data_IF_350201213648
#
_entry.id   IF_350201213648
#
_cell.length_a   1.000
_cell.length_b   1.000
_cell.length_c   1.000
_cell.angle_alpha   90.00
_cell.angle_beta   90.00
_cell.angle_gamma   90.00
#
_symmetry.space_group_name_H-M   'P 1'
#
loop_
_entity.id
_entity.type
_entity.pdbx_description
1 polymer ?
#
# COMPACT_ATOMS: atom_id res chain seq x y z
N UNK A 1 -8.26 -56.98 -29.27
CA UNK A 1 -7.88 -57.07 -28.51
C UNK A 1 -8.50 -56.04 -27.20
N UNK A 2 -9.02 -56.65 -26.08
CA UNK A 2 -9.87 -55.89 -25.02
C UNK A 2 -8.12 -56.33 -23.92
N UNK A 3 -7.66 -55.07 -23.77
CA UNK A 3 -6.78 -55.04 -22.65
C UNK A 3 -7.73 -54.62 -21.53
N UNK A 4 -7.42 -55.61 -20.31
CA UNK A 4 -8.34 -55.76 -19.33
C UNK A 4 -7.33 -55.59 -18.36
N UNK A 5 -7.45 -54.29 -18.11
CA UNK A 5 -6.46 -53.82 -16.96
C UNK A 5 -7.02 -53.62 -15.38
N UNK A 6 -6.78 -54.97 -14.56
CA UNK A 6 -7.25 -54.47 -13.12
C UNK A 6 -7.47 -53.38 -12.54
N UNK A 7 -8.60 -53.01 -11.60
CA UNK A 7 -8.70 -52.18 -10.77
C UNK A 7 -7.93 -51.59 -10.21
N UNK A 8 -6.82 -53.22 -9.40
CA UNK A 8 -5.51 -52.75 -8.84
C UNK A 8 -4.58 -51.77 -9.60
N UNK A 9 -4.36 -51.82 -11.03
CA UNK A 9 -3.60 -51.14 -11.72
C UNK A 9 -3.44 -49.49 -11.50
N UNK A 10 -4.79 -49.70 -12.10
CA UNK A 10 -5.31 -48.13 -12.02
C UNK A 10 -5.48 -47.76 -11.25
N UNK A 11 -5.09 -47.88 -9.58
CA UNK A 11 -5.54 -47.68 -8.36
C UNK A 11 -3.89 -47.55 -8.70
N UNK A 12 -2.68 -47.96 -8.75
CA UNK A 12 -1.49 -47.60 -8.00
C UNK A 12 -1.08 -46.82 -9.43
N UNK A 13 -1.39 -46.45 -10.92
CA UNK A 13 -0.96 -45.89 -11.35
C UNK A 13 -1.53 -44.44 -11.47
N UNK A 14 -3.04 -44.42 -10.45
CA UNK A 14 -3.30 -43.30 -10.28
C UNK A 14 -2.14 -42.72 -8.91
N UNK A 15 -2.10 -43.31 -7.96
CA UNK A 15 -1.28 -43.15 -6.32
C UNK A 15 -0.02 -42.67 -7.21
N UNK A 16 0.75 -43.45 -8.40
CA UNK A 16 2.32 -42.94 -8.58
C UNK A 16 2.24 -41.80 -9.45
N UNK A 17 0.53 -40.99 -10.33
CA UNK A 17 0.77 -39.84 -10.81
C UNK A 17 0.53 -38.74 -9.83
N UNK A 18 -0.39 -38.77 -9.19
CA UNK A 18 -0.35 -38.32 -8.02
C UNK A 18 1.02 -37.64 -7.13
N UNK A 19 1.53 -38.65 -6.78
CA UNK A 19 2.87 -38.47 -6.25
C UNK A 19 3.88 -37.64 -7.16
N UNK A 20 3.90 -38.53 -8.45
CA UNK A 20 4.94 -37.44 -9.62
C UNK A 20 4.62 -35.99 -9.86
N UNK A 21 2.90 -35.84 -9.63
CA UNK A 21 2.35 -34.88 -9.63
C UNK A 21 2.53 -33.52 -8.57
N UNK A 22 2.69 -33.83 -7.10
CA UNK A 22 3.15 -33.08 -6.37
C UNK A 22 4.63 -32.96 -6.33
N UNK A 23 5.58 -34.10 -6.50
CA UNK A 23 6.93 -33.66 -7.16
C UNK A 23 7.44 -32.47 -7.99
N UNK A 24 6.68 -32.73 -8.87
CA UNK A 24 6.58 -31.80 -10.16
C UNK A 24 6.39 -30.36 -9.63
N UNK A 25 5.00 -30.39 -8.92
CA UNK A 25 4.45 -28.80 -8.23
C UNK A 25 6.00 -28.74 -7.14
N UNK A 26 6.31 -29.38 -6.49
CA UNK A 26 7.24 -28.73 -5.40
C UNK A 26 8.71 -28.59 -6.60
N UNK A 27 9.16 -28.92 -7.16
CA UNK A 27 10.41 -28.48 -8.14
C UNK A 27 10.06 -27.03 -8.87
N UNK A 28 8.69 -26.80 -8.97
CA UNK A 28 8.39 -25.38 -9.55
C UNK A 28 8.61 -24.48 -8.42
N UNK A 29 7.60 -24.96 -8.00
CA UNK A 29 7.54 -23.88 -6.25
C UNK A 29 9.32 -23.42 -6.00
N UNK A 30 10.30 -24.80 -6.18
CA UNK A 30 11.34 -24.04 -5.58
C UNK A 30 12.60 -23.61 -6.66
N UNK A 31 11.84 -23.16 -7.96
CA UNK A 31 12.67 -22.58 -8.44
C UNK A 31 12.37 -20.83 -8.75
N UNK A 32 10.95 -20.67 -8.59
CA UNK A 32 10.52 -19.45 -7.62
C UNK A 32 11.35 -18.34 -6.70
N UNK A 33 12.22 -19.10 -6.10
CA UNK A 33 12.77 -18.06 -4.81
C UNK A 33 13.79 -17.62 -5.12
N UNK A 34 14.45 -17.55 -6.38
CA UNK A 34 15.92 -16.74 -6.84
C UNK A 34 15.29 -15.43 -7.24
N UNK A 35 14.36 -14.76 -6.34
CA UNK A 35 14.96 -13.19 -7.43
C UNK A 35 14.77 -11.85 -5.86
N UNK A 36 15.55 -12.10 -4.96
CA UNK A 36 16.08 -11.23 -4.58
C UNK A 36 17.95 -10.64 -4.89
N UNK A 37 17.34 -9.90 -5.89
CA UNK A 37 19.58 -10.19 -5.92
C UNK A 37 19.44 -7.93 -5.78
N UNK A 38 20.35 -8.00 -4.87
CA UNK A 38 20.92 -6.81 -3.96
C UNK A 38 21.17 -6.17 -5.13
N UNK A 39 20.45 -4.51 -5.02
CA UNK A 39 21.21 -3.85 -6.29
C UNK A 39 22.23 -3.52 -6.21
N UNK A 40 23.53 -3.48 -5.36
CA UNK A 40 24.47 -3.17 -5.74
C UNK A 40 24.98 -4.28 -6.21
N UNK A 41 24.94 -5.38 -5.67
CA UNK A 41 25.42 -6.64 -6.33
C UNK A 41 25.28 -6.36 -8.02
N UNK A 42 24.11 -6.09 -8.60
CA UNK A 42 23.63 -6.13 -9.73
C UNK A 42 24.52 -5.46 -10.71
N UNK A 43 24.66 -4.25 -9.75
CA UNK A 43 25.65 -2.63 -10.07
C UNK A 43 26.69 -3.24 -10.55
N UNK A 44 27.61 -4.49 -9.73
CA UNK A 44 28.91 -4.53 -9.43
C UNK A 44 29.17 -6.13 -10.66
N UNK A 45 28.28 -6.34 -11.20
CA UNK A 45 28.23 -7.66 -11.99
C UNK A 45 29.12 -7.00 -13.29
N UNK A 46 30.47 -7.93 -13.07
CA UNK A 46 31.51 -8.07 -14.38
C UNK A 46 30.64 -8.46 -15.51
N UNK A 47 30.75 -7.40 -16.62
CA UNK A 47 30.52 -7.67 -17.88
C UNK A 47 30.92 -7.28 -18.88
N UNK A 48 31.60 -8.19 -19.29
CA UNK A 48 32.56 -7.96 -20.83
C UNK A 48 32.70 -7.17 -21.57
N UNK A 49 33.92 -6.40 -21.90
CA UNK A 49 33.08 -5.32 -22.79
C UNK A 49 32.55 -3.77 -22.01
N UNK A 50 32.40 -3.75 -20.77
CA UNK A 50 32.03 -2.56 -19.93
C UNK A 50 32.75 -2.71 -18.59
N UNK A 51 33.06 -1.04 -17.94
CA UNK A 51 34.07 -1.06 -16.97
C UNK A 51 33.53 -1.71 -15.98
N UNK A 52 34.52 -1.99 -15.45
CA UNK A 52 33.92 -2.42 -13.84
C UNK A 52 33.79 -1.49 -13.05
N UNK A 53 32.78 -1.41 -12.24
CA UNK A 53 31.86 -0.86 -10.90
C UNK A 53 32.12 -1.79 -9.78
N UNK A 54 33.05 -0.54 -9.05
CA UNK A 54 33.36 -1.01 -7.58
C UNK A 54 33.08 -0.08 -6.68
N UNK A 55 32.02 -0.75 -5.46
CA UNK A 55 31.06 0.01 -4.52
C UNK A 55 32.13 -0.08 -3.26
N UNK A 56 32.70 1.16 -2.71
CA UNK A 56 33.22 0.68 -1.35
C UNK A 56 32.37 1.95 -0.57
N UNK A 57 31.72 1.17 0.02
CA UNK A 57 30.98 1.43 1.42
C UNK A 57 30.48 0.41 2.69
N UNK A 58 30.44 1.53 3.34
CA UNK A 58 30.61 0.44 4.98
C UNK A 58 29.37 -1.14 5.11
N UNK A 59 29.56 -1.61 5.48
CA UNK A 59 28.61 -2.94 5.75
C UNK A 59 27.19 -2.40 6.29
N UNK A 60 27.66 -1.65 7.53
CA UNK A 60 26.09 -1.24 7.89
C UNK A 60 25.33 -0.51 6.82
N UNK A 61 25.88 0.07 6.08
CA UNK A 61 24.73 0.68 5.22
C UNK A 61 24.30 -0.49 3.54
N UNK A 62 25.29 -1.44 3.39
CA UNK A 62 25.49 -2.52 2.71
C UNK A 62 23.78 -3.48 3.44
N UNK A 63 23.38 -3.86 4.14
CA UNK A 63 22.75 -4.02 5.19
C UNK A 63 21.39 -3.51 5.01
N UNK A 64 21.47 -2.23 4.83
CA UNK A 64 20.05 -1.34 4.98
C UNK A 64 19.78 -1.37 3.34
N UNK A 65 20.44 -1.44 2.25
CA UNK A 65 20.60 -1.03 0.77
C UNK A 65 19.77 -2.82 0.42
N UNK A 66 20.04 -3.73 0.94
CA UNK A 66 19.90 -5.12 0.75
C UNK A 66 18.28 -5.44 1.16
N UNK A 67 17.67 -4.86 1.22
CA UNK A 67 16.18 -5.14 1.90
C UNK A 67 15.42 -4.50 1.22
N UNK A 68 15.50 -4.75 -0.05
CA UNK A 68 13.81 -4.21 -1.02
C UNK A 68 12.54 -4.80 -0.08
N UNK A 69 12.40 -3.82 0.71
CA UNK A 69 10.63 -4.24 1.60
C UNK A 69 9.82 -4.53 0.12
N UNK A 70 9.27 -5.62 0.38
CA UNK A 70 8.56 -6.17 -0.21
C UNK A 70 7.48 -5.91 0.37
N UNK A 71 7.10 -4.47 -0.02
CA UNK A 71 6.20 -4.11 0.84
C UNK A 71 4.63 -5.00 0.20
N UNK A 72 3.91 -5.65 1.44
CA UNK A 72 2.53 -6.02 1.02
C UNK A 72 1.12 -4.70 0.73
N UNK A 73 1.77 -4.09 -0.45
CA UNK A 73 0.46 -3.22 -1.11
C UNK A 73 0.43 -1.85 0.02
N UNK A 74 1.01 -1.81 0.73
CA UNK A 74 1.37 -0.52 1.75
C UNK A 74 2.08 0.56 0.06
N UNK A 75 1.17 1.70 0.57
CA UNK A 75 2.09 2.71 -0.49
C UNK A 75 3.07 3.57 0.47
N UNK A 76 4.40 2.81 0.34
CA UNK A 76 5.56 4.10 1.44
C UNK A 76 4.97 5.32 1.34
N UNK A 77 4.62 5.56 2.51
CA UNK A 77 4.00 7.47 2.93
C UNK A 77 5.57 7.78 3.12
N UNK A 78 5.28 9.04 3.11
CA UNK A 78 6.17 10.13 3.92
C UNK A 78 5.10 11.51 4.29
N UNK A 79 5.50 11.24 5.62
CA UNK A 79 5.02 12.01 6.45
C UNK A 79 5.40 13.70 6.33
N UNK A 80 4.81 14.24 6.07
CA UNK A 80 5.39 15.85 6.08
C UNK A 80 4.55 16.82 6.54
N UNK A 81 4.76 18.47 7.04
CA UNK A 81 3.67 18.91 7.74
C UNK A 81 3.27 19.75 6.08
N UNK A 82 2.26 19.79 6.31
CA UNK A 82 1.31 20.52 5.28
C UNK A 82 -0.10 20.70 5.49
N UNK A 83 -1.10 20.79 5.01
CA UNK A 83 -2.43 21.67 5.27
C UNK A 83 -3.80 20.02 4.81
N UNK A 84 -4.67 20.25 5.47
CA UNK A 84 -5.94 19.07 5.18
C UNK A 84 -7.23 20.64 5.40
N UNK A 85 -7.88 20.19 4.95
CA UNK A 85 -9.54 20.43 4.86
C UNK A 85 -10.77 19.63 5.88
N UNK A 86 -11.01 20.70 7.23
CA UNK A 86 -11.70 19.97 7.90
C UNK A 86 -12.96 19.97 7.82
N UNK A 87 -13.27 19.20 7.63
CA UNK A 87 -14.84 19.29 7.29
C UNK A 87 -15.92 18.89 8.35
N UNK A 88 -15.36 18.73 9.58
CA UNK A 88 -16.30 18.40 10.95
C UNK A 88 -15.34 18.38 11.95
N UNK A 89 -16.29 19.24 13.09
CA UNK A 89 -15.16 19.45 13.79
C UNK A 89 -16.54 18.71 15.32
N UNK A 90 -16.71 18.20 16.09
CA UNK A 90 -17.99 17.31 17.12
C UNK A 90 -17.40 17.31 18.66
N UNK A 91 -18.34 17.35 19.65
CA UNK A 91 -17.96 16.84 20.71
C UNK A 91 -17.30 15.84 20.78
N UNK A 92 -17.05 15.35 22.33
CA UNK A 92 -16.36 13.94 22.85
C UNK A 92 -18.20 12.92 22.59
N UNK A 93 -18.78 12.94 22.20
CA UNK A 93 -20.01 12.01 22.42
C UNK A 93 -20.18 11.07 21.03
N UNK A 94 -20.81 9.94 21.41
CA UNK A 94 -21.16 9.36 20.62
C UNK A 94 -21.84 9.76 18.79
N UNK A 95 -23.01 10.15 19.46
CA UNK A 95 -23.17 11.34 18.13
C UNK A 95 -22.57 11.81 17.16
N UNK A 96 -21.45 12.51 17.38
CA UNK A 96 -20.59 13.39 17.12
C UNK A 96 -19.71 12.68 16.50
N UNK A 97 -18.80 11.23 17.02
CA UNK A 97 -18.31 10.19 16.19
C UNK A 97 -18.80 9.72 14.73
N UNK A 98 -20.39 9.24 14.82
CA UNK A 98 -21.06 8.96 13.89
C UNK A 98 -21.12 9.72 13.05
N UNK A 99 -21.57 11.78 13.19
CA UNK A 99 -21.69 12.35 12.27
C UNK A 99 -20.00 12.81 11.76
N UNK A 100 -19.14 12.73 12.56
CA UNK A 100 -18.31 12.65 11.45
C UNK A 100 -17.55 11.75 10.78
N UNK A 101 -18.01 10.56 10.87
CA UNK A 101 -17.70 8.87 9.92
C UNK A 101 -18.78 9.10 9.01
N UNK A 102 -19.88 9.82 9.04
CA UNK A 102 -21.08 10.28 7.76
C UNK A 102 -20.51 11.49 6.82
N UNK A 103 -20.09 12.54 7.95
CA UNK A 103 -19.29 13.39 6.70
C UNK A 103 -18.41 12.66 5.77
N UNK A 104 -17.16 12.04 6.45
CA UNK A 104 -15.77 11.52 5.75
C UNK A 104 -16.65 10.64 4.38
N UNK A 105 -17.86 9.63 4.76
CA UNK A 105 -18.52 8.80 3.71
C UNK A 105 -19.42 10.08 2.27
N UNK A 106 -19.89 11.11 2.76
CA UNK A 106 -20.38 11.98 1.82
C UNK A 106 -19.13 12.41 0.85
N UNK A 107 -18.13 12.88 1.58
CA UNK A 107 -16.83 13.72 0.90
C UNK A 107 -16.42 12.36 -0.20
N UNK A 108 -16.22 10.93 0.27
CA UNK A 108 -15.88 9.96 -1.01
C UNK A 108 -16.84 9.74 -1.69
N UNK A 109 -18.06 10.53 -1.29
CA UNK A 109 -19.09 10.33 -2.60
C UNK A 109 -18.99 11.16 -3.49
N UNK A 110 -18.85 12.42 -3.30
CA UNK A 110 -18.68 13.76 -4.22
C UNK A 110 -17.32 13.60 -4.86
N UNK A 111 -15.93 13.41 -3.77
CA UNK A 111 -14.78 13.39 -3.90
C UNK A 111 -13.63 12.14 -3.87
N UNK A 112 -14.06 10.92 -4.65
CA UNK A 112 -13.55 9.87 -4.21
C UNK A 112 -12.13 9.82 -4.33
N UNK A 113 -11.31 10.21 -5.05
CA UNK A 113 -9.77 10.31 -4.97
C UNK A 113 -9.45 11.35 -3.72
N UNK A 114 -9.76 11.80 -3.12
CA UNK A 114 -9.57 12.75 -1.49
C UNK A 114 -9.30 11.22 -0.41
N UNK A 115 -8.05 11.10 0.29
CA UNK A 115 -7.92 10.90 1.47
C UNK A 115 -8.98 11.55 2.78
N UNK A 116 -9.33 10.32 3.35
CA UNK A 116 -10.73 11.04 4.67
C UNK A 116 -10.27 10.40 6.10
N UNK A 117 -9.78 11.54 6.73
CA UNK A 117 -9.76 11.19 8.40
C UNK A 117 -10.20 11.24 9.03
N UNK A 118 -11.02 10.29 9.65
CA UNK A 118 -11.54 10.24 11.00
C UNK A 118 -11.10 10.08 12.17
N UNK A 119 -11.06 10.98 13.02
CA UNK A 119 -10.06 10.63 14.52
C UNK A 119 -10.81 11.34 15.55
N UNK A 120 -10.39 10.99 16.89
CA UNK A 120 -10.62 11.53 18.30
C UNK A 120 -9.18 12.28 18.09
N UNK A 121 -9.57 13.48 18.54
CA UNK A 121 -8.33 14.61 18.47
C UNK A 121 -8.76 15.40 20.19
N UNK A 122 -8.61 14.85 21.16
CA UNK A 122 -9.58 15.49 22.32
C UNK A 122 -9.30 16.98 22.63
N UNK A 123 -10.94 17.66 22.88
CA UNK A 123 -11.85 17.23 23.68
C UNK A 123 -12.99 16.64 21.61
N UNK A 124 -12.32 16.67 20.84
CA UNK A 124 -13.17 16.75 19.47
C UNK A 124 -13.22 15.35 18.61
N UNK A 125 -14.30 15.29 18.08
CA UNK A 125 -13.91 13.89 17.03
C UNK A 125 -14.10 15.50 16.04
N UNK A 126 -13.14 14.63 14.74
CA UNK A 126 -13.07 15.58 13.58
C UNK A 126 -12.94 14.40 12.37
N UNK A 127 -13.41 15.45 11.31
CA UNK A 127 -13.18 14.74 9.73
C UNK A 127 -12.08 15.92 9.69
N UNK A 128 -11.05 15.17 8.51
CA UNK A 128 -10.57 16.07 7.95
C UNK A 128 -10.29 15.20 6.27
N UNK A 129 -9.80 15.90 5.51
CA UNK A 129 -9.76 15.63 3.95
C UNK A 129 -8.75 16.33 3.34
N UNK A 130 -8.35 15.00 2.49
CA UNK A 130 -6.56 15.45 2.12
C UNK A 130 -5.69 15.44 2.17
N UNK A 131 -4.26 15.81 1.67
CA UNK A 131 -3.01 15.72 1.86
C UNK A 131 -2.47 17.02 0.54
N UNK A 132 -2.81 18.35 1.45
CA UNK A 132 -2.12 19.72 0.72
C UNK A 132 -0.57 19.70 0.66
N UNK A 133 0.08 19.95 0.35
CA UNK A 133 1.20 20.46 0.55
C UNK A 133 1.70 21.97 0.47
N UNK A 134 0.23 22.65 -0.34
CA UNK A 134 0.14 24.51 0.06
C UNK A 134 -0.96 24.94 0.36
N UNK A 135 -1.21 26.10 0.86
CA UNK A 135 -2.55 26.70 1.40
C UNK A 135 -3.48 26.65 0.44
N UNK A 136 -2.75 27.17 -0.85
CA UNK A 136 -3.75 27.60 -1.99
C UNK A 136 -4.13 25.95 -2.80
N UNK A 137 -3.74 25.07 -2.31
CA UNK A 137 -4.22 23.63 -2.84
C UNK A 137 -5.50 23.37 -1.97
N UNK A 138 -5.34 23.56 -0.80
CA UNK A 138 -6.40 23.23 0.22
C UNK A 138 -7.84 24.77 0.48
N UNK A 139 -7.23 25.51 0.09
CA UNK A 139 -8.46 26.25 0.04
C UNK A 139 -8.77 26.16 -1.70
N UNK A 140 -8.09 25.65 -2.78
CA UNK A 140 -9.39 25.57 -4.43
C UNK A 140 -10.29 24.23 -3.77
N UNK A 141 -9.64 23.29 -2.73
CA UNK A 141 -10.54 21.97 -2.19
C UNK A 141 -11.61 22.53 -1.37
N UNK A 142 -11.32 23.46 -0.25
CA UNK A 142 -12.18 23.99 0.36
C UNK A 142 -13.54 24.58 -0.60
N UNK A 143 -13.19 25.69 -1.18
CA UNK A 143 -13.85 26.23 -2.23
C UNK A 143 -14.92 25.33 -3.12
N UNK A 144 -14.14 24.02 -3.67
CA UNK A 144 -14.95 22.94 -4.39
C UNK A 144 -16.19 22.02 -2.97
N UNK A 145 -15.30 22.04 -1.98
CA UNK A 145 -16.38 21.20 -0.49
C UNK A 145 -17.51 22.09 -0.72
N UNK A 146 -17.12 23.57 -0.34
CA UNK A 146 -18.35 24.32 -0.16
C UNK A 146 -18.96 24.60 -1.06
N UNK A 147 -18.85 24.87 -2.75
CA UNK A 147 -19.80 24.95 -3.72
C UNK A 147 -20.68 23.91 -3.91
N UNK A 148 -20.30 22.99 -3.16
CA UNK A 148 -21.45 21.61 -3.28
C UNK A 148 -22.60 21.74 -2.30
N UNK A 149 -22.67 23.23 -1.31
CA UNK A 149 -24.11 22.74 -0.25
C UNK A 149 -24.20 22.22 0.51
N UNK A 150 -23.09 21.19 0.42
CA UNK A 150 -23.42 19.67 1.43
C UNK A 150 -22.58 20.23 3.03
N UNK A 151 -21.21 21.06 2.43
CA UNK A 151 -20.49 21.06 3.55
C UNK A 151 -20.64 22.68 3.99
N UNK A 152 -21.13 23.31 5.18
CA UNK A 152 -21.22 24.51 5.38
C UNK A 152 -20.09 24.68 6.02
N UNK A 153 -19.56 23.90 7.39
CA UNK A 153 -18.46 25.24 8.03
C UNK A 153 -17.03 23.93 7.62
N UNK A 154 -16.49 24.33 6.65
CA UNK A 154 -14.99 23.69 6.39
C UNK A 154 -14.37 25.03 6.75
N UNK A 155 -13.14 24.15 7.30
CA UNK A 155 -11.73 25.01 7.69
C UNK A 155 -10.57 24.55 6.95
N UNK A 156 -9.56 25.80 6.87
CA UNK A 156 -8.23 24.97 6.75
C UNK A 156 -7.47 24.66 7.83
N UNK A 157 -6.73 23.83 7.93
CA UNK A 157 -6.20 23.57 9.13
C UNK A 157 -4.44 23.18 8.68
N UNK A 158 -3.47 23.01 9.30
CA UNK A 158 -2.09 22.44 9.29
C UNK A 158 -2.42 21.41 10.10
N UNK A 159 -1.47 20.27 9.46
CA UNK A 159 -1.85 18.78 9.68
C UNK A 159 -0.41 18.30 9.50
N UNK A 160 -0.11 16.92 9.57
CA UNK A 160 0.53 16.16 9.23
C UNK A 160 0.09 15.38 8.31
N UNK A 161 0.68 15.26 6.94
CA UNK A 161 0.07 15.00 5.67
C UNK A 161 0.89 13.68 4.75
N UNK A 162 0.39 12.96 4.32
CA UNK A 162 0.30 11.76 4.00
C UNK A 162 1.08 12.03 2.72
N UNK A 163 2.53 12.10 1.80
CA UNK A 163 3.12 12.09 0.76
C UNK A 163 3.46 10.91 0.02
N UNK A 164 2.61 9.92 -0.78
CA UNK A 164 2.75 8.58 -1.49
C UNK A 164 4.48 8.99 -2.28
N UNK A 165 5.28 8.00 -2.06
CA UNK A 165 6.74 7.96 -3.15
C UNK A 165 6.56 7.31 -4.12
#
# INVERSE_FOLDING_TARGET
>A
IKLNYSVAELKESYKFMKKLGLLLFLFVCAAVVRAQSNIVKSLERNVPGQGKVTIHQDSRIEALLGTARTGTGEQTVIKSSGYRVQAYAGNNTRQAKNEAHQVGTRVKEYFPELSVYTSFNPPRWLCRVGDFRSIEEADAMMRKLKATGVFKEVSIVKDQINIPL
#
